data_IF_829007681924
#
_entry.id   IF_829007681924
#
_cell.length_a   1.000
_cell.length_b   1.000
_cell.length_c   1.000
_cell.angle_alpha   90.00
_cell.angle_beta   90.00
_cell.angle_gamma   90.00
#
_symmetry.space_group_name_H-M   'P 1'
#
loop_
_entity.id
_entity.type
_entity.pdbx_description
1 polymer ?
#
# COMPACT_ATOMS: atom_id res chain seq x y z
N UNK A 1 -1.32 13.66 4.38
CA UNK A 1 -2.14 14.31 3.60
C UNK A 1 -3.05 14.97 4.52
N UNK A 2 -3.67 15.22 5.77
CA UNK A 2 -4.57 15.95 6.75
C UNK A 2 -3.55 17.15 6.81
N UNK A 3 -2.09 17.28 7.31
CA UNK A 3 -1.44 17.98 7.53
C UNK A 3 -1.04 19.36 6.24
N UNK A 4 -1.20 18.96 4.93
CA UNK A 4 -1.28 19.59 3.87
C UNK A 4 -2.39 20.19 3.72
N UNK A 5 -3.20 19.64 3.53
CA UNK A 5 -5.14 19.82 3.70
C UNK A 5 -5.53 20.87 4.86
N UNK A 6 -4.51 21.11 5.98
CA UNK A 6 -4.62 22.33 6.80
C UNK A 6 -3.53 22.89 6.86
N UNK A 7 -2.90 22.84 5.48
CA UNK A 7 -1.83 24.04 5.43
C UNK A 7 -0.58 24.26 6.57
N UNK A 8 -0.23 22.87 7.06
CA UNK A 8 0.77 22.27 8.31
C UNK A 8 2.18 22.00 7.62
N UNK A 9 1.61 21.69 6.34
CA UNK A 9 2.40 20.89 5.59
C UNK A 9 2.53 21.51 4.01
N UNK A 10 3.88 21.80 3.18
CA UNK A 10 3.40 22.27 1.86
C UNK A 10 3.75 20.73 0.90
N UNK A 11 4.16 19.71 1.27
CA UNK A 11 4.50 18.30 0.54
C UNK A 11 4.73 17.28 1.39
N UNK A 12 4.00 15.85 0.96
CA UNK A 12 4.68 14.96 1.82
C UNK A 12 4.94 13.73 0.54
N UNK A 13 5.93 12.92 0.80
CA UNK A 13 6.01 11.60 -0.13
C UNK A 13 4.67 10.42 1.08
N UNK A 14 4.49 9.58 -0.09
CA UNK A 14 3.39 8.63 0.42
C UNK A 14 3.12 7.50 -0.62
N UNK A 15 3.43 6.13 -0.12
CA UNK A 15 3.21 5.08 -1.11
C UNK A 15 1.83 4.98 -2.25
N UNK A 16 1.72 4.72 -2.99
CA UNK A 16 0.59 4.58 -4.16
C UNK A 16 -0.79 3.72 -2.94
N UNK A 17 -0.85 2.85 -2.39
CA UNK A 17 -1.22 1.87 -1.75
C UNK A 17 -2.08 2.84 -0.50
N UNK A 18 -0.77 3.44 0.45
CA UNK A 18 -1.56 4.22 1.05
C UNK A 18 -2.53 5.50 0.71
N UNK A 19 -1.78 6.37 -0.81
CA UNK A 19 -2.78 7.11 -1.14
C UNK A 19 -3.99 6.51 -2.14
N UNK A 20 -4.35 5.57 -2.52
CA UNK A 20 -5.39 4.85 -2.90
C UNK A 20 -6.61 4.54 -1.48
N UNK A 21 -5.40 3.85 -0.39
CA UNK A 21 -6.48 4.26 1.20
C UNK A 21 -7.35 5.20 1.67
N UNK A 22 -6.46 6.65 1.15
CA UNK A 22 -6.83 7.56 1.77
C UNK A 22 -8.07 8.69 0.83
N UNK A 23 -7.40 8.40 -0.56
CA UNK A 23 -8.86 8.65 -1.53
C UNK A 23 -10.15 8.22 -1.46
N UNK A 24 -10.02 6.80 -0.64
CA UNK A 24 -11.32 6.15 -0.29
C UNK A 24 -12.05 6.61 1.22
N UNK A 25 -11.18 6.14 2.53
CA UNK A 25 -11.61 6.69 3.48
C UNK A 25 -11.20 7.81 4.20
N UNK A 26 -10.47 9.14 3.58
CA UNK A 26 -9.97 10.18 4.49
C UNK A 26 -10.38 11.10 3.70
N UNK A 27 -11.44 11.93 3.89
CA UNK A 27 -12.53 13.24 2.96
C UNK A 27 -11.35 14.48 3.03
N UNK A 28 -10.36 14.67 4.01
CA UNK A 28 -9.17 15.28 3.56
C UNK A 28 -8.52 15.26 2.42
N UNK A 29 -8.32 13.74 1.36
CA UNK A 29 -7.39 13.74 0.94
C UNK A 29 -8.20 14.66 -0.53
N UNK A 30 -9.46 14.65 -0.58
CA UNK A 30 -9.91 15.37 -1.84
C UNK A 30 -9.62 16.99 -1.68
N UNK A 31 -8.79 17.79 -0.16
CA UNK A 31 -8.36 18.67 -0.96
C UNK A 31 -6.79 19.02 -1.09
N UNK A 32 -6.24 17.80 -1.59
CA UNK A 32 -4.85 17.92 -2.10
C UNK A 32 -4.66 17.38 -3.43
N UNK A 33 -3.16 17.67 -4.12
CA UNK A 33 -3.28 17.05 -5.51
C UNK A 33 -2.07 16.09 -5.41
N UNK A 34 -1.69 15.37 -6.04
CA UNK A 34 -0.37 14.33 -6.63
C UNK A 34 0.36 15.54 -7.63
N UNK A 35 1.45 15.63 -7.33
CA UNK A 35 2.35 16.78 -8.08
C UNK A 35 3.71 15.84 -8.76
N UNK A 36 3.77 14.38 -8.35
CA UNK A 36 4.73 13.99 -9.00
C UNK A 36 4.25 12.13 -8.59
N UNK A 37 5.61 11.58 -8.87
CA UNK A 37 5.75 10.15 -8.82
C UNK A 37 6.65 9.29 -9.58
N UNK A 38 7.39 8.62 -8.00
CA UNK A 38 8.70 7.97 -8.44
C UNK A 38 8.81 6.54 -9.00
N UNK A 39 9.53 6.24 -9.51
CA UNK A 39 9.54 4.49 -10.20
C UNK A 39 8.75 3.74 -9.50
N UNK A 40 8.15 2.83 -9.97
CA UNK A 40 7.58 1.43 -9.98
C UNK A 40 8.58 0.43 -8.77
N UNK A 41 8.17 -0.12 -7.70
CA UNK A 41 8.70 -0.46 -7.00
C UNK A 41 7.88 -2.16 -6.48
N UNK A 42 8.38 -3.10 -5.95
CA UNK A 42 8.16 -4.50 -5.85
C UNK A 42 7.04 -3.82 -4.87
N UNK A 43 5.80 -4.55 -4.68
CA UNK A 43 4.86 -4.32 -2.95
C UNK A 43 5.41 -5.15 -2.16
N UNK A 44 4.32 -4.23 -0.73
CA UNK A 44 4.45 -4.86 0.21
C UNK A 44 5.07 -6.16 0.66
N UNK A 45 5.98 -6.74 1.09
CA UNK A 45 6.09 -8.08 1.40
C UNK A 45 5.05 -8.61 2.42
N UNK A 46 4.76 -9.65 2.54
CA UNK A 46 4.13 -10.44 3.59
C UNK A 46 5.81 -11.01 5.26
N UNK A 47 5.35 -10.26 5.92
CA UNK A 47 5.81 -10.40 6.96
C UNK A 47 5.47 -11.31 8.26
N UNK A 48 6.60 -12.06 8.76
CA UNK A 48 6.33 -12.64 10.15
C UNK A 48 7.19 -12.41 10.61
N UNK A 49 7.23 -12.91 12.65
CA UNK A 49 8.02 -12.81 13.72
C UNK A 49 9.12 -13.53 12.80
N UNK A 50 10.83 -12.90 13.73
CA UNK A 50 11.54 -13.80 13.67
C UNK A 50 11.86 -15.56 14.20
N UNK A 51 11.16 -15.14 15.30
CA UNK A 51 10.95 -16.58 16.42
C UNK A 51 9.57 -17.48 15.79
N UNK A 52 9.05 -17.31 14.27
CA UNK A 52 8.04 -17.94 13.75
C UNK A 52 8.50 -19.44 13.64
N UNK A 53 8.17 -20.61 13.94
CA UNK A 53 8.45 -21.85 14.01
C UNK A 53 8.59 -22.64 12.26
N UNK A 54 9.18 -23.04 11.94
CA UNK A 54 9.62 -23.63 10.57
C UNK A 54 8.26 -24.17 9.67
N UNK A 55 7.52 -25.21 10.95
CA UNK A 55 5.88 -25.71 10.17
C UNK A 55 5.35 -24.65 9.86
N UNK A 56 4.98 -23.79 10.69
CA UNK A 56 3.79 -22.37 10.59
C UNK A 56 4.42 -21.21 9.16
N UNK A 57 5.89 -21.29 9.26
CA UNK A 57 6.16 -21.20 7.73
C UNK A 57 5.97 -20.95 6.41
N UNK A 58 6.23 -22.79 6.95
CA UNK A 58 5.82 -23.45 5.53
C UNK A 58 4.40 -23.65 5.48
N UNK A 59 3.06 -23.68 6.31
CA UNK A 59 2.03 -23.66 5.97
C UNK A 59 1.42 -22.13 5.67
N UNK A 60 1.71 -21.07 6.29
CA UNK A 60 1.73 -19.65 5.36
C UNK A 60 1.73 -19.99 4.19
N UNK A 61 3.01 -20.08 3.83
CA UNK A 61 3.51 -20.37 2.13
C UNK A 61 2.71 -21.00 1.57
N UNK A 62 2.02 -22.51 1.99
CA UNK A 62 1.23 -22.82 1.27
C UNK A 62 -0.03 -22.49 1.35
N UNK A 63 -1.02 -21.79 2.67
CA UNK A 63 -1.79 -20.97 2.08
C UNK A 63 -2.12 -19.46 1.54
N UNK A 64 -1.12 -18.95 1.23
CA UNK A 64 -0.68 -17.48 0.63
C UNK A 64 -0.89 -18.53 -1.04
N UNK A 65 0.06 -18.93 -1.61
CA UNK A 65 0.61 -19.77 -2.86
C UNK A 65 -1.13 -20.23 -3.43
N UNK A 66 -1.97 -20.76 -2.64
CA UNK A 66 -3.21 -21.49 -2.89
C UNK A 66 -3.91 -20.56 -3.49
N UNK A 67 -3.72 -18.93 -2.63
CA UNK A 67 -5.12 -17.81 -2.68
C UNK A 67 -4.27 -17.45 -4.12
N UNK A 68 -3.01 -17.20 -4.57
CA UNK A 68 -2.26 -16.37 -5.86
C UNK A 68 -2.49 -17.09 -6.65
N UNK A 69 -2.59 -18.82 -6.83
CA UNK A 69 -3.41 -19.26 -8.17
C UNK A 69 -4.95 -18.39 -8.83
N UNK A 70 -5.55 -17.94 -8.09
CA UNK A 70 -6.41 -17.48 -8.41
C UNK A 70 -6.54 -15.90 -8.53
N UNK A 71 -5.93 -14.88 -8.87
CA UNK A 71 -6.07 -13.96 -9.67
C UNK A 71 -6.08 -12.79 -8.22
N UNK A 72 -5.41 -12.89 -7.87
CA UNK A 72 -5.59 -11.92 -6.64
C UNK A 72 -4.12 -11.05 -7.02
N UNK A 73 -4.18 -10.28 -8.16
CA UNK A 73 -3.05 -9.17 -8.35
C UNK A 73 -3.98 -8.06 -7.40
N UNK A 74 -2.96 -7.80 -6.68
CA UNK A 74 -3.14 -6.01 -6.33
C UNK A 74 -3.18 -5.83 -7.59
N UNK A 75 -4.60 -4.81 -7.99
CA UNK A 75 -4.45 -4.21 -8.80
C UNK A 75 -3.27 -3.12 -9.10
N UNK A 76 -2.80 -3.01 -9.85
CA UNK A 76 -1.57 -1.36 -9.50
C UNK A 76 -2.41 -0.31 -9.83
N UNK A 77 -2.24 0.75 -8.69
CA UNK A 77 -2.56 1.49 -8.51
C UNK A 77 -2.54 2.51 -9.44
N UNK A 78 -3.50 2.92 -10.16
CA UNK A 78 -3.53 3.66 -11.82
C UNK A 78 -2.90 5.25 -10.99
N UNK A 79 -2.00 5.43 -11.36
CA UNK A 79 -1.58 6.89 -11.48
C UNK A 79 -1.92 7.66 -11.64
N UNK A 80 -2.87 8.54 -10.58
CA UNK A 80 -3.75 9.39 -11.36
C UNK A 80 -3.06 11.01 -10.60
N UNK A 81 -3.30 12.23 -11.71
CA UNK A 81 -2.76 13.35 -10.77
C UNK A 81 -2.26 13.91 -12.43
#
# INVERSE_FOLDING_TARGET
IIAIAEGRADIAAIDCGSWALAQRFEPAARGVKVVGWTARRKGLPYITARTTPAPIIAAMREAVAAIEGGASEQPFVQLVG
#
